data_IF_670800282057
#
_entry.id   IF_670800282057
#
_cell.length_a   1.000
_cell.length_b   1.000
_cell.length_c   1.000
_cell.angle_alpha   90.00
_cell.angle_beta   90.00
_cell.angle_gamma   90.00
#
_symmetry.space_group_name_H-M   'P 1'
#
loop_
_entity.id
_entity.type
_entity.pdbx_description
1 polymer ?
#
# COMPACT_ATOMS: atom_id res chain seq x y z
N UNK A 1 -8.34 -16.71 -4.63
CA UNK A 1 -8.55 -15.16 -4.87
C UNK A 1 -8.04 -14.26 -6.33
N UNK A 2 -9.09 -13.66 -6.91
CA UNK A 2 -8.48 -12.67 -8.00
C UNK A 2 -8.03 -11.55 -7.41
N UNK A 3 -6.43 -11.37 -7.60
CA UNK A 3 -6.18 -10.01 -7.34
C UNK A 3 -6.63 -8.79 -7.69
N UNK A 4 -7.13 -7.50 -7.16
CA UNK A 4 -8.38 -6.58 -6.68
C UNK A 4 -6.59 -5.51 -7.09
N UNK A 5 -6.61 -5.51 -8.93
CA UNK A 5 -5.88 -3.94 -9.18
C UNK A 5 -6.78 -2.70 -9.13
N UNK A 6 -5.95 -2.15 -8.66
CA UNK A 6 -7.24 -0.20 -8.56
C UNK A 6 -6.13 -0.28 -9.86
N UNK A 7 -6.94 0.41 -10.97
CA UNK A 7 -7.23 1.41 -12.13
C UNK A 7 -6.44 2.25 -12.57
N UNK A 8 -5.14 2.68 -12.85
CA UNK A 8 -4.96 4.06 -12.76
C UNK A 8 -5.59 5.25 -13.14
N UNK A 9 -5.85 6.25 -12.60
CA UNK A 9 -6.83 7.62 -13.30
C UNK A 9 -5.94 7.95 -14.18
N UNK A 10 -6.26 8.24 -15.50
CA UNK A 10 -4.93 8.83 -16.52
C UNK A 10 -4.73 10.51 -16.49
N UNK A 11 -5.15 10.80 -15.32
CA UNK A 11 -4.96 12.67 -15.38
C UNK A 11 -3.87 12.73 -14.66
N UNK A 12 -3.21 13.44 -14.77
CA UNK A 12 -1.73 14.08 -14.47
C UNK A 12 -0.61 13.63 -13.89
N UNK A 13 0.57 14.07 -14.44
CA UNK A 13 1.58 14.01 -14.05
C UNK A 13 1.92 14.25 -12.85
N UNK A 14 1.39 13.71 -11.59
CA UNK A 14 1.25 13.60 -10.35
C UNK A 14 2.06 12.48 -9.65
N UNK A 15 2.83 12.57 -8.58
CA UNK A 15 3.49 11.41 -7.53
C UNK A 15 2.50 10.14 -7.70
N UNK A 16 2.73 9.22 -8.26
CA UNK A 16 2.23 8.07 -8.10
C UNK A 16 2.51 7.15 -7.28
N UNK A 17 1.57 6.67 -6.25
CA UNK A 17 1.52 6.20 -5.58
C UNK A 17 0.81 4.98 -5.15
N UNK A 18 1.78 3.87 -4.93
CA UNK A 18 1.07 2.39 -4.78
C UNK A 18 1.28 1.87 -3.64
N UNK A 19 -0.18 1.34 -3.07
CA UNK A 19 -0.16 0.65 -1.87
C UNK A 19 -0.79 -0.69 -1.91
N UNK A 20 0.06 -1.62 -1.30
CA UNK A 20 -0.11 -3.05 -1.55
C UNK A 20 0.11 -3.90 -0.58
N UNK A 21 -0.80 -5.19 -0.36
CA UNK A 21 -0.59 -5.97 1.02
C UNK A 21 0.73 -6.75 0.37
N UNK A 22 1.49 -6.78 1.34
CA UNK A 22 2.34 -8.45 0.81
C UNK A 22 2.33 -9.48 2.36
N UNK A 23 1.90 -10.67 2.08
CA UNK A 23 1.55 -12.04 3.50
C UNK A 23 2.79 -12.58 3.03
N UNK A 24 3.77 -12.74 3.75
CA UNK A 24 5.27 -13.46 3.42
C UNK A 24 4.30 -15.06 4.01
N UNK A 25 3.38 -14.85 4.84
CA UNK A 25 2.80 -16.28 5.84
C UNK A 25 3.07 -16.19 7.06
N UNK A 26 3.67 -14.77 7.39
CA UNK A 26 4.27 -15.19 9.29
C UNK A 26 3.39 -13.41 9.26
N UNK A 27 3.66 -12.84 8.36
CA UNK A 27 3.00 -11.18 9.07
C UNK A 27 2.81 -10.91 7.40
N UNK A 28 1.73 -10.04 7.84
CA UNK A 28 1.25 -9.28 6.95
C UNK A 28 1.75 -7.70 7.48
N UNK A 29 1.99 -7.03 5.60
CA UNK A 29 2.46 -6.17 5.75
C UNK A 29 2.00 -4.94 4.56
N UNK A 30 1.77 -3.52 5.07
CA UNK A 30 1.74 -2.53 4.14
C UNK A 30 2.48 -1.99 3.59
N UNK A 31 2.71 -2.25 2.48
CA UNK A 31 3.88 -1.65 1.15
C UNK A 31 3.14 -0.37 1.15
N UNK A 32 3.78 0.99 0.85
CA UNK A 32 3.41 2.41 0.16
C UNK A 32 4.43 2.80 -0.14
N UNK A 33 4.54 2.48 -1.77
CA UNK A 33 5.68 2.93 -2.89
C UNK A 33 5.24 4.40 -3.77
N UNK A 34 6.28 5.45 -3.66
CA UNK A 34 5.89 6.26 -4.84
C UNK A 34 6.97 5.66 -6.03
N UNK A 35 6.21 6.09 -7.08
CA UNK A 35 6.14 4.67 -8.07
C UNK A 35 7.34 6.15 -9.33
N UNK A 36 7.24 7.09 -8.90
CA UNK A 36 8.01 8.44 -9.38
C UNK A 36 9.18 8.09 -9.12
N UNK A 37 9.90 7.79 -7.51
CA UNK A 37 11.15 8.45 -7.66
C UNK A 37 12.11 6.74 -7.21
N UNK A 38 12.83 6.54 -7.31
CA UNK A 38 13.87 5.17 -6.55
C UNK A 38 14.07 5.04 -5.30
N UNK A 39 13.51 4.07 -4.38
CA UNK A 39 13.87 3.77 -2.98
C UNK A 39 12.57 4.60 -2.12
N UNK A 40 11.43 5.35 -2.51
CA UNK A 40 10.73 6.25 -1.90
C UNK A 40 9.78 4.99 -1.81
N UNK A 41 9.76 4.67 -0.84
CA UNK A 41 8.74 3.35 -0.39
C UNK A 41 8.86 2.98 1.26
N UNK A 42 7.70 2.84 1.69
CA UNK A 42 7.88 2.33 3.25
C UNK A 42 7.25 1.04 2.89
N UNK A 43 7.20 0.05 4.01
CA UNK A 43 6.75 -1.26 5.12
C UNK A 43 6.26 -1.02 6.25
N UNK A 44 5.12 -1.31 6.51
CA UNK A 44 4.43 -1.45 8.01
C UNK A 44 4.10 -2.83 8.18
N UNK A 45 4.32 -3.19 9.30
CA UNK A 45 3.25 -4.37 10.10
C UNK A 45 2.25 -4.09 9.98
N UNK A 46 1.06 -4.63 9.33
CA UNK A 46 -0.43 -4.74 9.71
C UNK A 46 -0.79 -4.96 10.94
N UNK A 47 -0.08 -6.00 11.44
CA UNK A 47 -0.26 -6.57 13.16
C UNK A 47 -0.31 -5.11 13.96
N UNK A 48 0.40 -3.72 13.93
CA UNK A 48 0.51 -2.91 14.58
C UNK A 48 -0.51 -1.65 13.89
N UNK A 49 -1.00 -2.26 13.07
CA UNK A 49 -2.26 -1.13 12.47
C UNK A 49 -3.79 -1.30 13.54
N UNK A 50 -4.41 -0.06 14.36
CA UNK A 50 -5.56 -0.11 14.73
C UNK A 50 -6.60 0.15 13.56
N UNK A 51 -7.80 -0.95 13.41
CA UNK A 51 -9.01 -0.60 12.93
C UNK A 51 -9.30 0.47 12.81
N UNK A 52 -9.91 0.87 11.50
CA UNK A 52 -10.07 2.49 11.39
C UNK A 52 -12.03 2.24 12.34
N UNK A 53 -12.41 1.08 12.78
CA UNK A 53 -13.43 1.77 13.82
C UNK A 53 -13.05 1.87 14.82
N UNK A 54 -11.64 1.61 15.29
CA UNK A 54 -11.46 1.90 16.78
C UNK A 54 -10.44 2.84 16.71
N UNK A 55 -10.17 3.95 15.74
CA UNK A 55 -9.78 5.72 15.06
C UNK A 55 -10.91 6.41 15.93
N UNK A 56 -11.94 6.05 16.47
CA UNK A 56 -13.18 6.78 17.23
C UNK A 56 -12.67 8.01 17.48
#
# INVERSE_FOLDING_TARGET
MAPNTATPSDSVAQSEVMASLDDDGRTERLIIADTTADKAWLSVPVSGSVALQDWQ
#
